data_IF_789267420673
#
_entry.id   IF_789267420673
#
_cell.length_a   1.000
_cell.length_b   1.000
_cell.length_c   1.000
_cell.angle_alpha   90.00
_cell.angle_beta   90.00
_cell.angle_gamma   90.00
#
_symmetry.space_group_name_H-M   'P 1'
#
loop_
_entity.id
_entity.type
_entity.pdbx_description
1 polymer ?
#
# COMPACT_ATOMS: atom_id res chain seq x y z
N UNK A 1 2.81 -90.93 -11.64
CA UNK A 1 1.22 -89.99 -12.00
C UNK A 1 1.06 -89.07 -10.89
N UNK A 2 2.18 -88.51 -10.12
CA UNK A 2 1.73 -87.72 -8.29
C UNK A 2 2.42 -86.24 -8.59
N UNK A 3 3.28 -85.95 -9.47
CA UNK A 3 3.68 -84.53 -9.39
C UNK A 3 2.54 -83.62 -10.43
N UNK A 4 1.88 -83.78 -10.64
CA UNK A 4 1.65 -82.80 -11.68
C UNK A 4 0.03 -82.02 -11.09
N UNK A 5 -0.18 -82.74 -9.89
CA UNK A 5 -1.55 -82.56 -9.06
C UNK A 5 -1.19 -81.73 -7.94
N UNK A 6 0.22 -81.41 -7.63
CA UNK A 6 1.04 -80.64 -6.58
C UNK A 6 1.22 -79.45 -7.46
N UNK A 7 1.38 -79.86 -8.36
CA UNK A 7 1.95 -78.03 -9.50
C UNK A 7 0.61 -77.56 -9.63
N UNK A 8 -0.15 -78.27 -10.43
CA UNK A 8 -1.60 -77.79 -10.27
C UNK A 8 -2.08 -77.35 -9.09
N UNK A 9 -2.15 -77.72 -7.82
CA UNK A 9 -3.00 -77.25 -6.38
C UNK A 9 -2.20 -75.69 -5.74
N UNK A 10 -0.67 -76.09 -6.46
CA UNK A 10 0.01 -75.06 -6.18
C UNK A 10 -0.01 -73.57 -6.94
N UNK A 11 -0.22 -73.78 -8.28
CA UNK A 11 -0.46 -72.82 -8.99
C UNK A 11 -2.00 -72.52 -8.63
N UNK A 12 -2.86 -72.88 -8.30
CA UNK A 12 -3.87 -72.10 -7.76
C UNK A 12 -3.96 -71.64 -6.52
N UNK A 13 -2.81 -72.23 -5.85
CA UNK A 13 -2.90 -71.19 -4.23
C UNK A 13 -2.23 -70.32 -4.55
N UNK A 14 -1.00 -69.81 -5.62
CA UNK A 14 -0.52 -68.89 -5.99
C UNK A 14 -1.02 -67.84 -7.25
N UNK A 15 -2.43 -68.78 -7.64
CA UNK A 15 -3.06 -67.39 -8.41
C UNK A 15 -4.33 -67.28 -7.38
N UNK A 16 -4.81 -67.45 -6.45
CA UNK A 16 -5.26 -67.29 -5.19
C UNK A 16 -4.72 -65.88 -4.91
N UNK A 17 -3.33 -66.41 -4.10
CA UNK A 17 -2.70 -65.00 -3.48
C UNK A 17 -2.41 -63.77 -4.42
N UNK A 18 -1.88 -64.15 -5.53
CA UNK A 18 -1.70 -63.05 -6.47
C UNK A 18 -3.27 -61.89 -6.54
N UNK A 19 -4.47 -62.58 -6.71
CA UNK A 19 -5.36 -62.19 -6.66
C UNK A 19 -5.95 -61.44 -5.72
N UNK A 20 -5.59 -62.03 -4.57
CA UNK A 20 -5.97 -61.21 -2.72
C UNK A 20 -5.29 -60.19 -3.25
N UNK A 21 -3.85 -60.04 -3.70
CA UNK A 21 -2.69 -58.99 -3.23
C UNK A 21 -3.73 -57.70 -4.35
N UNK A 22 -3.79 -58.26 -5.50
CA UNK A 22 -4.60 -57.64 -6.63
C UNK A 22 -5.71 -56.49 -6.25
N UNK A 23 -6.65 -57.59 -4.96
CA UNK A 23 -7.66 -56.91 -5.34
C UNK A 23 -7.87 -56.01 -3.29
N UNK A 24 -6.54 -56.37 -2.55
CA UNK A 24 -6.11 -55.41 -1.61
C UNK A 24 -5.72 -53.80 -2.03
N UNK A 25 -5.22 -54.07 -2.82
CA UNK A 25 -4.68 -52.74 -3.88
C UNK A 25 -5.44 -52.10 -4.98
N UNK A 26 -6.86 -52.67 -5.02
CA UNK A 26 -7.70 -52.11 -5.66
C UNK A 26 -8.41 -50.72 -5.56
N UNK A 27 -7.59 -49.96 -6.50
CA UNK A 27 -8.38 -48.37 -6.22
C UNK A 27 -9.72 -47.87 -6.03
N UNK A 28 -10.58 -47.20 -5.20
CA UNK A 28 -11.60 -47.36 -5.31
C UNK A 28 -12.39 -46.46 -6.34
N UNK A 29 -13.79 -46.85 -6.20
CA UNK A 29 -13.92 -46.02 -7.38
C UNK A 29 -14.20 -44.53 -7.66
N UNK A 30 -14.02 -43.76 -6.56
CA UNK A 30 -13.54 -42.27 -7.02
C UNK A 30 -12.24 -41.85 -7.12
N UNK A 31 -11.33 -43.14 -6.44
CA UNK A 31 -10.16 -42.77 -7.26
C UNK A 31 -9.74 -43.13 -8.81
N UNK A 32 -10.65 -44.00 -9.56
CA UNK A 32 -10.29 -44.21 -10.99
C UNK A 32 -11.11 -42.93 -11.42
N UNK A 33 -12.80 -42.54 -10.90
CA UNK A 33 -13.05 -41.08 -11.56
C UNK A 33 -11.84 -40.05 -11.70
N UNK A 34 -11.14 -40.01 -10.79
CA UNK A 34 -10.45 -38.34 -10.22
C UNK A 34 -9.08 -38.92 -11.14
N UNK A 35 -8.69 -40.26 -11.36
CA UNK A 35 -7.79 -40.40 -12.75
C UNK A 35 -8.15 -40.49 -14.08
N UNK A 36 -9.53 -39.95 -14.08
CA UNK A 36 -10.75 -39.89 -15.69
C UNK A 36 -10.22 -41.41 -16.28
N UNK A 37 -9.95 -42.15 -15.34
CA UNK A 37 -10.56 -43.91 -15.86
C UNK A 37 -11.73 -44.25 -16.43
N UNK A 38 -13.06 -44.05 -15.23
CA UNK A 38 -14.39 -43.77 -14.96
C UNK A 38 -14.68 -42.50 -15.46
N UNK A 39 -16.07 -42.79 -16.18
CA UNK A 39 -16.47 -41.06 -15.97
C UNK A 39 -17.26 -40.56 -14.96
N UNK A 40 -17.42 -39.59 -14.85
CA UNK A 40 -18.64 -38.98 -13.76
C UNK A 40 -19.94 -38.46 -14.26
N UNK A 41 -19.51 -37.86 -15.42
CA UNK A 41 -20.70 -37.07 -16.23
C UNK A 41 -21.19 -38.25 -17.13
N UNK A 42 -22.14 -38.32 -17.98
CA UNK A 42 -23.16 -38.74 -19.29
C UNK A 42 -22.06 -37.84 -20.56
N UNK A 43 -21.94 -38.71 -21.82
CA UNK A 43 -21.40 -38.18 -22.84
C UNK A 43 -22.56 -36.45 -23.12
N UNK A 44 -23.77 -37.01 -22.64
CA UNK A 44 -24.64 -35.47 -23.11
C UNK A 44 -24.06 -34.07 -22.06
N UNK A 45 -23.74 -34.76 -20.61
CA UNK A 45 -23.69 -33.53 -19.74
C UNK A 45 -22.06 -32.73 -20.30
N UNK A 46 -21.01 -34.11 -20.88
CA UNK A 46 -19.82 -33.73 -21.32
C UNK A 46 -20.13 -32.51 -22.23
N UNK A 47 -20.91 -33.16 -23.27
CA UNK A 47 -20.61 -32.27 -24.86
C UNK A 47 -21.72 -30.74 -24.51
N UNK A 48 -22.37 -30.76 -23.72
CA UNK A 48 -23.31 -29.46 -23.42
C UNK A 48 -22.18 -28.78 -22.61
N UNK A 49 -20.91 -29.42 -21.90
CA UNK A 49 -20.26 -28.41 -21.16
C UNK A 49 -18.92 -27.78 -22.41
N UNK A 50 -18.58 -28.81 -22.73
CA UNK A 50 -17.75 -28.63 -24.44
C UNK A 50 -18.21 -27.38 -24.88
N UNK A 51 -20.04 -27.61 -25.24
CA UNK A 51 -20.35 -26.64 -26.01
C UNK A 51 -20.25 -25.20 -25.38
N UNK A 52 -20.31 -25.12 -23.88
CA UNK A 52 -20.41 -23.94 -23.14
C UNK A 52 -19.40 -23.28 -22.85
N UNK A 53 -18.04 -24.04 -22.98
CA UNK A 53 -16.92 -23.68 -23.00
C UNK A 53 -16.49 -22.78 -23.93
N UNK A 54 -17.11 -23.30 -25.29
CA UNK A 54 -16.45 -23.18 -26.81
C UNK A 54 -17.41 -21.87 -26.94
N UNK A 55 -18.80 -21.79 -26.55
CA UNK A 55 -19.25 -20.17 -26.67
C UNK A 55 -18.65 -19.58 -26.05
N UNK A 56 -18.15 -19.44 -24.68
CA UNK A 56 -17.40 -18.52 -23.45
C UNK A 56 -16.50 -18.35 -23.92
N UNK A 57 -15.47 -19.60 -25.09
CA UNK A 57 -14.33 -19.33 -25.01
C UNK A 57 -14.21 -18.31 -26.49
N UNK A 58 -14.69 -18.56 -26.97
CA UNK A 58 -15.28 -17.73 -28.47
C UNK A 58 -15.56 -15.73 -28.07
N UNK A 59 -16.80 -15.71 -27.36
CA UNK A 59 -16.65 -14.72 -26.90
C UNK A 59 -15.50 -13.52 -25.71
N UNK A 60 -14.53 -14.47 -25.35
CA UNK A 60 -13.51 -13.78 -24.51
C UNK A 60 -12.11 -13.53 -25.27
N UNK A 61 -12.18 -14.46 -26.47
CA UNK A 61 -10.92 -14.51 -27.40
C UNK A 61 -11.52 -13.15 -28.74
N UNK A 62 -12.93 -12.67 -28.87
CA UNK A 62 -13.41 -11.40 -29.85
C UNK A 62 -13.48 -10.63 -28.80
N UNK A 63 -13.23 -10.79 -27.04
CA UNK A 63 -12.81 -9.19 -26.61
C UNK A 63 -11.59 -9.58 -26.07
N UNK A 64 -10.42 -10.06 -26.59
CA UNK A 64 -9.03 -10.06 -25.96
C UNK A 64 -8.89 -8.87 -26.13
N UNK A 65 -7.85 -7.98 -25.44
CA UNK A 65 -7.48 -6.92 -25.95
C UNK A 65 -6.22 -7.10 -26.29
N UNK A 66 -5.50 -5.76 -27.13
CA UNK A 66 -4.13 -6.16 -27.47
C UNK A 66 -3.11 -5.85 -26.23
N UNK A 67 -1.29 -6.82 -27.07
CA UNK A 67 -0.61 -6.36 -25.86
C UNK A 67 -0.29 -4.71 -25.76
N UNK A 68 -0.33 -4.22 -26.50
CA UNK A 68 -0.13 -2.74 -25.93
C UNK A 68 -0.98 -2.00 -25.33
N UNK A 69 -2.40 -2.15 -25.33
CA UNK A 69 -3.34 -2.04 -24.26
C UNK A 69 -2.99 -2.44 -22.96
N UNK A 70 -2.16 -3.94 -22.99
CA UNK A 70 -1.96 -4.60 -21.54
C UNK A 70 -0.76 -3.76 -20.85
N UNK A 71 0.13 -3.54 -21.71
CA UNK A 71 1.53 -2.83 -21.50
C UNK A 71 1.02 -1.00 -20.54
N UNK A 72 0.20 -0.12 -21.45
CA UNK A 72 -0.49 0.65 -21.07
C UNK A 72 -1.06 0.75 -19.77
N UNK A 73 -1.72 -0.26 -19.42
CA UNK A 73 -2.52 -0.88 -18.55
C UNK A 73 -1.50 -1.19 -16.85
N UNK A 74 -0.16 -1.29 -16.83
CA UNK A 74 0.98 -1.72 -16.75
C UNK A 74 0.36 -3.17 -15.95
N UNK A 75 0.13 -4.13 -16.62
CA UNK A 75 -0.49 -5.39 -16.80
C UNK A 75 0.54 -6.25 -17.54
N UNK A 76 1.09 -5.97 -18.49
CA UNK A 76 1.76 -6.84 -19.48
C UNK A 76 3.39 -5.67 -19.44
N UNK A 77 4.58 -6.31 -18.84
CA UNK A 77 5.75 -4.94 -18.48
C UNK A 77 6.76 -5.48 -19.49
N UNK A 78 7.04 -4.35 -20.86
CA UNK A 78 7.88 -4.82 -21.69
C UNK A 78 9.55 -4.84 -21.38
N UNK A 79 10.08 -4.39 -20.28
CA UNK A 79 10.87 -4.00 -19.68
C UNK A 79 11.52 -5.66 -18.89
N UNK A 80 13.34 -6.10 -19.23
CA UNK A 80 13.34 -7.30 -18.35
C UNK A 80 13.33 -6.46 -16.58
N UNK A 81 13.23 -7.86 -15.30
CA UNK A 81 13.42 -7.27 -14.72
C UNK A 81 14.60 -6.17 -13.84
N UNK A 82 15.92 -6.92 -14.59
CA UNK A 82 17.02 -5.92 -14.38
C UNK A 82 17.22 -4.27 -14.90
N UNK A 83 16.43 -4.03 -15.96
CA UNK A 83 16.18 -2.91 -16.77
C UNK A 83 15.30 -1.74 -15.66
N UNK A 84 14.19 -2.38 -15.43
CA UNK A 84 13.38 -1.71 -13.83
C UNK A 84 14.05 -1.26 -13.38
N UNK A 85 14.79 -2.35 -12.38
CA UNK A 85 15.35 -2.20 -10.98
C UNK A 85 16.56 -0.98 -11.29
N UNK A 86 17.23 -0.83 -12.21
CA UNK A 86 18.16 0.00 -12.83
C UNK A 86 17.26 1.15 -12.96
N UNK A 87 16.27 1.54 -13.93
CA UNK A 87 15.63 2.72 -13.56
C UNK A 87 15.36 2.98 -12.86
N UNK A 88 14.72 2.07 -11.40
CA UNK A 88 14.22 2.77 -10.41
C UNK A 88 15.35 3.15 -9.42
N UNK A 89 16.76 2.94 -9.47
CA UNK A 89 18.24 3.46 -9.22
C UNK A 89 18.58 4.40 -9.64
N UNK A 90 18.37 4.68 -10.77
CA UNK A 90 18.86 6.11 -11.23
C UNK A 90 17.58 7.15 -11.16
N UNK A 91 16.31 6.91 -11.29
CA UNK A 91 14.95 7.73 -10.56
C UNK A 91 15.49 8.29 -8.95
N UNK A 92 15.48 7.27 -7.94
CA UNK A 92 16.01 7.50 -7.05
C UNK A 92 17.28 8.21 -6.64
N UNK A 93 18.38 8.16 -7.38
CA UNK A 93 19.24 9.03 -7.07
C UNK A 93 19.20 10.26 -7.56
N UNK A 94 18.85 10.39 -9.10
CA UNK A 94 18.27 11.78 -9.69
C UNK A 94 17.07 12.41 -8.90
N UNK A 95 16.34 12.15 -8.26
CA UNK A 95 15.54 12.56 -6.88
C UNK A 95 16.44 12.46 -5.50
N UNK A 96 17.15 11.88 -5.09
CA UNK A 96 17.61 12.61 -3.81
C UNK A 96 18.97 13.59 -4.41
N UNK A 97 19.00 14.31 -5.41
CA UNK A 97 20.08 14.55 -5.87
C UNK A 97 19.57 16.28 -5.89
N UNK A 98 17.71 16.17 -6.62
CA UNK A 98 17.00 17.20 -6.76
C UNK A 98 16.54 17.73 -5.01
N UNK A 99 16.19 16.61 -4.57
CA UNK A 99 16.08 17.31 -3.38
C UNK A 99 17.41 17.86 -1.91
N UNK A 100 17.94 17.36 -2.48
CA UNK A 100 19.51 17.81 -1.23
C UNK A 100 19.85 19.25 -2.24
N UNK A 101 19.24 19.73 -3.54
CA UNK A 101 19.71 21.11 -4.15
C UNK A 101 18.22 21.76 -3.96
N UNK A 102 17.60 21.31 -3.06
CA UNK A 102 16.14 22.30 -3.00
C UNK A 102 16.61 23.68 -2.55
N UNK A 103 16.01 24.73 -3.20
CA UNK A 103 15.91 25.93 -2.74
C UNK A 103 15.10 26.13 -0.94
N UNK A 104 15.72 27.54 -0.37
CA UNK A 104 15.43 27.47 0.86
C UNK A 104 13.79 28.48 0.28
N UNK A 105 12.93 28.74 1.49
CA UNK A 105 12.24 29.44 1.13
C UNK A 105 12.11 30.63 1.39
N UNK A 106 13.42 31.32 1.93
CA UNK A 106 14.12 32.63 1.69
C UNK A 106 14.73 32.85 0.69
N UNK A 107 14.93 32.00 -0.19
CA UNK A 107 16.10 32.26 -1.54
C UNK A 107 14.76 32.25 -2.91
N UNK A 108 13.13 31.58 -2.16
CA UNK A 108 12.14 31.63 -3.58
C UNK A 108 11.90 33.22 -3.28
N UNK A 109 11.87 33.71 -1.61
CA UNK A 109 11.03 35.19 -1.56
C UNK A 109 11.89 36.06 -2.53
N UNK A 110 13.23 36.05 -1.97
CA UNK A 110 14.04 36.79 -2.63
C UNK A 110 14.12 37.12 -3.95
N UNK A 111 13.75 35.83 -4.78
CA UNK A 111 13.84 35.67 -6.36
C UNK A 111 12.34 35.51 -6.53
N UNK A 112 11.20 36.24 -6.21
CA UNK A 112 10.34 37.03 -6.11
C UNK A 112 9.17 35.72 -6.70
N UNK A 113 9.43 34.50 -6.15
CA UNK A 113 8.70 33.10 -7.03
C UNK A 113 7.61 33.31 -5.64
N UNK A 114 7.73 33.18 -4.12
CA UNK A 114 7.01 33.01 -3.38
C UNK A 114 6.88 34.58 -2.93
N UNK A 115 5.48 35.57 -3.83
CA UNK A 115 5.25 36.73 -3.72
C UNK A 115 4.40 36.98 -2.92
N UNK A 116 3.34 36.34 -1.50
CA UNK A 116 2.19 36.67 -1.38
C UNK A 116 2.90 35.45 0.18
N UNK A 117 2.47 36.18 1.41
CA UNK A 117 2.51 35.39 2.59
C UNK A 117 1.64 34.27 2.22
N UNK A 118 0.74 33.79 1.78
CA UNK A 118 0.11 32.22 2.43
C UNK A 118 0.37 31.59 0.49
N UNK A 119 1.54 31.94 0.11
CA UNK A 119 2.06 31.09 -0.73
C UNK A 119 2.61 30.14 0.11
N UNK A 120 3.38 30.04 0.70
CA UNK A 120 4.00 29.40 2.08
C UNK A 120 3.89 29.58 3.30
N UNK A 121 2.82 28.78 3.60
CA UNK A 121 2.77 28.61 5.58
C UNK A 121 2.96 27.75 5.95
N UNK A 122 3.78 28.03 6.68
CA UNK A 122 4.27 26.35 7.95
C UNK A 122 3.28 26.04 9.01
N UNK A 123 2.84 24.92 8.90
CA UNK A 123 1.87 25.04 10.49
C UNK A 123 2.46 24.01 11.37
N UNK A 124 2.94 24.33 12.29
CA UNK A 124 3.22 23.89 13.95
C UNK A 124 1.96 23.10 14.16
N UNK A 125 2.37 22.15 15.00
CA UNK A 125 1.47 21.77 16.45
C UNK A 125 1.38 22.66 17.34
N UNK A 126 -0.01 23.53 17.68
CA UNK A 126 -0.15 24.30 18.78
C UNK A 126 -0.14 23.83 20.32
N UNK A 127 0.39 23.89 21.54
CA UNK A 127 -0.08 23.58 22.49
C UNK A 127 -1.17 23.64 22.73
N UNK A 128 -2.09 22.26 23.08
CA UNK A 128 -3.24 21.82 23.85
C UNK A 128 -3.25 22.65 24.74
N UNK A 129 -3.87 23.55 25.11
CA UNK A 129 -4.03 24.35 26.68
C UNK A 129 -5.98 24.37 26.60
N UNK A 130 -6.38 24.69 28.02
CA UNK A 130 -7.67 24.74 27.89
C UNK A 130 -8.18 26.08 27.91
N UNK A 131 -9.05 26.48 26.65
CA UNK A 131 -9.52 27.16 26.23
C UNK A 131 -10.67 28.19 27.22
N UNK A 132 -10.99 27.57 28.16
CA UNK A 132 -11.95 27.59 28.76
C UNK A 132 -12.22 27.50 30.56
N UNK A 133 -10.54 27.30 30.95
CA UNK A 133 -10.14 27.33 31.84
C UNK A 133 -10.40 28.83 32.67
N UNK A 134 -10.45 28.83 33.67
CA UNK A 134 -10.78 30.21 34.45
C UNK A 134 -9.98 31.40 33.70
N UNK A 135 -10.12 32.69 34.06
CA UNK A 135 -9.73 33.80 32.91
C UNK A 135 -8.97 34.84 34.62
N UNK A 136 -8.31 34.24 35.40
CA UNK A 136 -8.31 35.23 36.35
C UNK A 136 -7.52 36.72 36.17
N UNK A 137 -7.40 37.17 35.20
CA UNK A 137 -7.45 38.92 34.24
C UNK A 137 -8.45 39.31 34.68
N UNK A 138 -9.61 38.56 34.35
CA UNK A 138 -10.80 38.95 34.80
C UNK A 138 -11.28 39.91 35.95
N UNK A 139 -10.67 39.54 37.04
CA UNK A 139 -10.43 40.20 38.87
C UNK A 139 -9.63 40.90 39.01
N UNK A 140 -8.72 41.40 37.88
CA UNK A 140 -7.34 42.40 38.32
C UNK A 140 -8.33 43.73 38.97
N UNK A 141 -7.45 43.87 39.78
CA UNK A 141 -8.09 45.13 40.93
C UNK A 141 -7.15 46.38 39.82
N UNK A 142 -7.95 47.93 40.33
CA UNK A 142 -7.27 48.79 39.61
C UNK A 142 -5.33 48.47 39.56
N UNK A 143 -4.86 48.36 41.42
CA UNK A 143 -3.42 48.28 41.13
C UNK A 143 -2.80 47.50 40.58
N UNK A 144 -3.53 46.22 40.63
CA UNK A 144 -2.72 45.34 39.58
C UNK A 144 -2.57 45.37 37.76
N UNK A 145 -4.44 46.32 37.28
CA UNK A 145 -3.57 46.87 36.13
C UNK A 145 -2.76 47.91 35.99
N UNK A 146 -2.28 48.88 36.88
CA UNK A 146 -1.51 49.86 37.30
C UNK A 146 -0.05 49.43 36.95
N UNK A 147 0.08 48.25 37.88
CA UNK A 147 1.32 47.40 37.98
C UNK A 147 1.49 47.03 36.38
N UNK A 148 0.86 46.02 35.84
CA UNK A 148 0.97 45.32 34.39
C UNK A 148 1.27 46.41 33.88
N UNK A 149 0.70 47.69 33.58
CA UNK A 149 0.86 48.61 32.34
C UNK A 149 2.18 48.97 32.54
N UNK A 150 2.92 49.47 34.28
CA UNK A 150 4.46 49.76 34.79
C UNK A 150 5.49 48.64 33.81
N UNK A 151 5.15 47.39 34.14
CA UNK A 151 6.12 45.96 34.46
C UNK A 151 5.71 45.85 32.46
N UNK A 152 4.89 46.03 31.66
CA UNK A 152 4.69 46.39 30.01
C UNK A 152 5.60 47.51 29.33
N UNK A 153 5.37 48.67 30.32
CA UNK A 153 6.15 49.99 29.54
C UNK A 153 7.69 49.95 29.99
N UNK A 154 8.07 48.71 31.02
CA UNK A 154 9.69 48.35 31.18
C UNK A 154 9.75 47.75 30.29
N UNK A 155 9.57 46.70 29.97
CA UNK A 155 9.41 45.74 29.12
C UNK A 155 10.02 46.08 27.91
N UNK A 156 9.10 46.99 27.40
CA UNK A 156 9.01 47.51 26.03
C UNK A 156 10.75 48.93 25.68
N UNK A 157 11.01 49.24 27.07
CA UNK A 157 11.86 50.04 26.78
C UNK A 157 13.14 49.52 27.04
N UNK A 158 13.01 48.05 27.63
CA UNK A 158 14.31 47.73 28.19
C UNK A 158 15.11 46.29 27.45
N UNK A 159 13.74 45.76 27.50
CA UNK A 159 14.24 43.97 27.29
C UNK A 159 13.70 43.67 25.46
N UNK A 160 12.79 44.28 24.96
CA UNK A 160 12.11 44.47 23.71
C UNK A 160 12.97 44.38 22.47
N UNK A 161 13.56 43.82 21.73
CA UNK A 161 14.70 44.18 20.86
C UNK A 161 13.31 44.39 19.66
N UNK A 162 13.86 46.04 19.34
CA UNK A 162 13.53 46.61 18.31
C UNK A 162 14.38 47.63 17.39
N UNK A 163 14.49 46.87 16.15
CA UNK A 163 14.95 48.00 15.13
C UNK A 163 14.90 49.46 15.43
N UNK A 164 16.20 50.10 14.81
CA UNK A 164 16.95 51.62 15.57
C UNK A 164 15.39 52.39 14.92
N UNK A 165 15.55 52.29 13.31
CA UNK A 165 14.60 52.79 12.85
C UNK A 165 12.60 52.94 12.98
N UNK A 166 12.88 51.98 13.43
CA UNK A 166 10.95 51.34 14.36
C UNK A 166 11.09 51.97 15.42
N UNK A 167 11.97 52.17 16.03
CA UNK A 167 11.59 52.17 17.82
C UNK A 167 10.36 53.62 18.26
N UNK A 168 10.11 54.41 17.20
CA UNK A 168 9.12 55.46 17.32
C UNK A 168 7.90 54.49 17.27
N UNK A 169 7.38 53.70 16.98
CA UNK A 169 6.52 53.00 16.43
C UNK A 169 6.18 52.25 17.84
N UNK A 170 6.38 52.18 18.90
CA UNK A 170 6.51 51.49 19.83
C UNK A 170 5.63 52.34 21.18
N UNK A 171 4.41 51.66 21.03
CA UNK A 171 3.17 52.36 22.10
C UNK A 171 3.58 52.09 23.34
N UNK A 172 3.79 53.13 24.20
CA UNK A 172 3.45 53.20 25.83
C UNK A 172 2.23 53.36 25.97
N UNK A 173 1.95 52.83 27.68
CA UNK A 173 0.96 52.98 28.63
C UNK A 173 1.27 54.55 29.13
N UNK A 174 -0.11 54.49 29.56
CA UNK A 174 0.01 55.85 30.32
C UNK A 174 0.35 56.20 31.88
N UNK A 175 1.00 56.38 32.51
CA UNK A 175 1.59 56.31 33.77
C UNK A 175 0.05 56.62 34.76
#
# INVERSE_FOLDING_TARGET
MLNTLLGSLAMKVCRKDSLAIKLSNRPSKRELEEKNILPRQTDEERLELRQQIGTKLTRRLSQRPTAEELEQRNILKPRNEQEEQEEKREIKRRLTRKLSQRPTVEELRERKILIRFSDYVEVADAQDYDRRADKPWTRLTAADKAAIRKELNEFKSTEMEVHELSRHLTRFHRP
#
